data_IF_801723462577
#
_entry.id   IF_801723462577
#
_cell.length_a   1.000
_cell.length_b   1.000
_cell.length_c   1.000
_cell.angle_alpha   90.00
_cell.angle_beta   90.00
_cell.angle_gamma   90.00
#
_symmetry.space_group_name_H-M   'P 1'
#
loop_
_entity.id
_entity.type
_entity.pdbx_description
1 polymer ?
#
# COMPACT_ATOMS: atom_id res chain seq x y z
N UNK A 1 67.74 -9.45 -5.27
CA UNK A 1 67.93 -8.38 -3.98
C UNK A 1 66.32 -7.47 -4.09
N UNK A 2 65.21 -8.29 -3.33
CA UNK A 2 63.79 -7.62 -3.64
C UNK A 2 62.75 -9.26 -2.79
N UNK A 3 63.60 -9.81 -1.91
CA UNK A 3 62.62 -10.46 -0.81
C UNK A 3 61.98 -9.62 0.37
N UNK A 4 61.12 -9.96 0.88
CA UNK A 4 60.37 -9.51 1.95
C UNK A 4 59.97 -7.60 1.63
N UNK A 5 59.06 -7.13 1.29
CA UNK A 5 57.43 -6.78 1.98
C UNK A 5 56.79 -6.65 1.16
N UNK A 6 55.63 -6.96 1.96
CA UNK A 6 54.35 -7.31 2.27
C UNK A 6 54.10 -8.21 3.01
N UNK A 7 54.09 -8.23 4.37
CA UNK A 7 53.18 -8.95 5.00
C UNK A 7 51.89 -8.24 5.35
N UNK A 8 50.88 -8.70 5.18
CA UNK A 8 49.47 -8.00 5.41
C UNK A 8 48.97 -7.40 4.33
N UNK A 9 48.09 -7.86 3.76
CA UNK A 9 47.11 -7.15 3.10
C UNK A 9 45.63 -8.76 3.11
N UNK A 10 44.87 -8.77 3.89
CA UNK A 10 43.36 -9.40 3.84
C UNK A 10 42.78 -8.55 3.36
N UNK A 11 43.35 -8.21 2.05
CA UNK A 11 42.51 -6.57 0.94
C UNK A 11 41.46 -7.97 0.21
N UNK A 12 40.27 -7.19 0.76
CA UNK A 12 38.36 -7.47 -0.04
C UNK A 12 38.68 -8.08 -1.17
N UNK A 13 38.66 -8.80 -2.36
CA UNK A 13 39.01 -8.32 -3.66
C UNK A 13 38.18 -7.65 -4.36
N UNK A 14 38.55 -6.80 -5.10
CA UNK A 14 37.74 -5.64 -5.88
C UNK A 14 36.12 -5.58 -6.29
N UNK A 15 36.24 -7.19 -6.63
CA UNK A 15 35.16 -7.74 -6.85
C UNK A 15 33.51 -7.89 -5.69
N UNK A 16 34.11 -8.41 -5.14
CA UNK A 16 33.69 -8.36 -3.32
C UNK A 16 33.15 -6.78 -3.22
N UNK A 17 34.23 -5.85 -3.21
CA UNK A 17 33.62 -4.69 -3.00
C UNK A 17 32.84 -3.90 -3.46
N UNK A 18 33.00 -4.21 -5.13
CA UNK A 18 32.00 -3.94 -5.99
C UNK A 18 30.37 -4.36 -6.01
N UNK A 19 30.63 -5.99 -5.33
CA UNK A 19 29.33 -6.62 -5.22
C UNK A 19 28.44 -6.43 -3.80
N UNK A 20 28.99 -5.58 -2.51
CA UNK A 20 29.14 -5.37 -1.47
C UNK A 20 28.25 -3.86 -2.05
N UNK A 21 28.85 -2.81 -2.82
CA UNK A 21 28.15 -1.74 -2.74
C UNK A 21 27.21 -1.92 -3.91
N UNK A 22 27.11 -2.58 -4.75
CA UNK A 22 25.60 -2.92 -5.69
C UNK A 22 24.15 -3.43 -4.37
N UNK A 23 24.71 -4.59 -3.62
CA UNK A 23 23.92 -4.96 -2.71
C UNK A 23 23.67 -3.69 -1.67
N UNK A 24 24.24 -2.80 -1.40
CA UNK A 24 23.71 -2.09 -0.38
C UNK A 24 23.25 -0.84 -1.22
N UNK A 25 23.05 -0.61 -2.43
CA UNK A 25 22.46 0.55 -3.25
C UNK A 25 21.13 -0.32 -3.32
N UNK A 26 20.90 -1.52 -3.53
CA UNK A 26 19.87 -2.25 -3.89
C UNK A 26 18.36 -2.44 -2.65
N UNK A 27 19.47 -2.45 -1.58
CA UNK A 27 19.00 -2.73 -0.66
C UNK A 27 18.66 -1.33 0.14
N UNK A 28 18.91 -0.11 -0.35
CA UNK A 28 18.47 1.33 -0.22
C UNK A 28 17.63 1.77 -0.74
N UNK A 29 17.12 1.45 -2.04
CA UNK A 29 16.21 2.20 -2.90
C UNK A 29 14.81 1.05 -2.40
N UNK A 30 15.13 -0.64 -2.08
CA UNK A 30 13.94 -1.13 -1.54
C UNK A 30 13.87 -1.08 -0.39
N UNK A 31 14.72 -0.48 0.39
CA UNK A 31 14.37 0.34 1.51
C UNK A 31 13.53 1.55 1.51
N UNK A 32 13.51 2.38 0.36
CA UNK A 32 12.74 3.48 0.23
C UNK A 32 11.40 3.27 -0.24
N UNK A 33 11.52 2.47 -1.19
CA UNK A 33 9.89 2.08 -1.64
C UNK A 33 8.91 1.22 -0.50
N UNK A 34 9.75 0.23 0.26
CA UNK A 34 8.45 -0.03 1.61
C UNK A 34 8.36 1.29 2.57
N UNK A 35 8.99 2.42 2.27
CA UNK A 35 8.81 3.27 3.64
C UNK A 35 7.77 3.97 3.11
N UNK A 36 7.34 4.42 1.61
CA UNK A 36 6.45 4.84 0.45
C UNK A 36 5.78 3.85 0.63
N UNK A 37 5.31 2.72 0.78
CA UNK A 37 4.32 1.50 0.29
C UNK A 37 3.86 2.21 2.22
N UNK A 38 4.43 2.01 3.26
CA UNK A 38 3.59 2.41 4.49
C UNK A 38 3.32 3.43 4.98
N UNK A 39 3.97 4.38 4.27
CA UNK A 39 3.31 5.74 4.37
C UNK A 39 2.20 6.02 3.80
N UNK A 40 1.45 5.36 2.58
CA UNK A 40 0.13 4.93 1.92
C UNK A 40 -0.51 5.10 2.79
N UNK A 41 -0.28 3.10 3.40
CA UNK A 41 -0.82 2.40 3.77
C UNK A 41 -1.35 3.34 5.24
N UNK A 42 -0.54 4.01 5.95
CA UNK A 42 -0.73 4.81 7.08
C UNK A 42 -2.16 5.93 6.69
N UNK A 43 -1.58 7.05 5.72
CA UNK A 43 -2.57 7.71 5.24
C UNK A 43 -3.70 6.91 4.77
N UNK A 44 -3.76 6.05 4.02
CA UNK A 44 -5.08 5.31 3.75
C UNK A 44 -6.00 4.98 5.21
N UNK A 45 -5.14 4.25 5.82
CA UNK A 45 -6.18 3.78 7.50
C UNK A 45 -6.33 5.27 8.57
N UNK A 46 -5.55 6.43 8.32
CA UNK A 46 -5.78 7.55 8.96
C UNK A 46 -7.29 8.27 8.25
N UNK A 47 -7.10 8.33 6.46
CA UNK A 47 -8.18 8.50 5.80
C UNK A 47 -9.97 8.07 6.60
N UNK A 48 -9.58 6.49 6.60
CA UNK A 48 -10.70 5.21 6.82
C UNK A 48 -11.36 5.95 8.64
N UNK A 49 -9.85 6.19 9.25
CA UNK A 49 -10.50 6.35 11.23
C UNK A 49 -11.20 7.71 10.61
N UNK A 50 -10.96 8.71 10.14
CA UNK A 50 -11.21 9.80 10.40
C UNK A 50 -12.59 10.19 9.51
N UNK A 51 -13.36 8.91 8.87
CA UNK A 51 -14.77 8.78 8.71
C UNK A 51 -15.54 7.78 9.40
N UNK A 52 -15.07 8.12 11.02
CA UNK A 52 -16.43 8.10 12.26
C UNK A 52 -17.17 9.12 11.79
N UNK A 53 -18.24 8.86 10.94
CA UNK A 53 -19.62 9.48 11.28
C UNK A 53 -20.35 8.02 10.89
N UNK A 54 -21.14 7.66 11.69
CA UNK A 54 -22.66 7.08 11.51
C UNK A 54 -23.08 8.24 10.40
N UNK A 55 -23.75 7.22 9.66
CA UNK A 55 -24.40 7.91 8.56
C UNK A 55 -25.86 8.02 9.12
N UNK A 56 -26.11 8.64 10.25
CA UNK A 56 -27.45 8.81 11.17
C UNK A 56 -28.26 9.66 10.06
N UNK A 57 -28.12 10.72 8.84
CA UNK A 57 -29.05 11.03 8.37
C UNK A 57 -28.98 10.70 6.88
N UNK A 58 -29.71 10.83 5.78
CA UNK A 58 -29.89 10.57 4.50
C UNK A 58 -29.20 12.12 4.20
N UNK A 59 -27.75 11.65 3.14
CA UNK A 59 -27.22 12.38 2.18
C UNK A 59 -27.35 12.09 0.78
N UNK A 60 -28.08 12.99 -0.07
CA UNK A 60 -28.19 12.74 -1.65
C UNK A 60 -27.33 12.86 -2.15
N UNK A 61 -25.60 13.40 -1.79
CA UNK A 61 -24.30 13.26 -2.49
C UNK A 61 -23.58 12.24 -1.97
N UNK A 62 -23.58 11.81 -1.19
CA UNK A 62 -23.36 10.39 -0.40
C UNK A 62 -23.74 9.22 -1.31
N UNK A 63 -25.33 9.47 -1.31
CA UNK A 63 -25.52 8.20 -2.47
C UNK A 63 -25.58 8.31 -3.80
N UNK A 64 -25.69 9.51 -4.30
CA UNK A 64 -25.03 9.80 -5.58
C UNK A 64 -23.38 9.32 -5.91
N UNK A 65 -22.91 9.11 -5.07
CA UNK A 65 -21.71 9.31 -4.49
C UNK A 65 -21.16 7.38 -4.68
N UNK A 66 -21.90 7.14 -3.89
CA UNK A 66 -21.78 5.59 -3.34
C UNK A 66 -22.79 4.44 -4.72
N UNK A 67 -23.70 4.75 -4.81
CA UNK A 67 -24.79 4.01 -5.54
C UNK A 67 -24.18 3.87 -7.05
N UNK A 68 -24.34 2.84 -7.19
CA UNK A 68 -24.29 2.28 -9.21
C UNK A 68 -25.99 2.48 -9.26
N UNK A 69 -26.81 1.35 -8.96
CA UNK A 69 -28.59 0.87 -9.23
C UNK A 69 -29.28 0.54 -8.21
N UNK A 70 -30.14 0.74 -8.09
CA UNK A 70 -31.39 0.74 -7.16
C UNK A 70 -32.30 -0.77 -8.14
N UNK A 71 -32.63 -1.74 -7.80
CA UNK A 71 -33.41 -2.73 -8.07
C UNK A 71 -34.43 -2.91 -7.32
N UNK A 72 -36.04 -2.68 -7.47
CA UNK A 72 -36.85 -3.27 -6.82
C UNK A 72 -37.28 -4.04 -7.46
N UNK A 73 -38.20 -4.93 -6.49
CA UNK A 73 -39.01 -6.37 -6.54
C UNK A 73 -40.16 -6.44 -5.83
N UNK A 74 -40.76 -7.33 -5.51
CA UNK A 74 -42.11 -7.64 -4.66
C UNK A 74 -41.66 -7.65 -3.17
N UNK A 75 -40.58 -8.59 -3.02
CA UNK A 75 -40.55 -8.67 -1.59
C UNK A 75 -38.79 -8.31 -1.49
N UNK A 76 -37.94 -7.57 -2.33
CA UNK A 76 -36.56 -6.99 -1.45
C UNK A 76 -36.57 -5.67 -2.69
N UNK A 77 -35.61 -5.13 -2.09
CA UNK A 77 -35.06 -4.18 -2.74
C UNK A 77 -33.50 -4.74 -2.81
N UNK A 78 -32.76 -4.34 -4.24
CA UNK A 78 -31.41 -4.48 -4.36
C UNK A 78 -30.68 -3.09 -4.31
N UNK A 79 -29.61 -3.03 -3.43
CA UNK A 79 -28.67 -1.61 -4.01
C UNK A 79 -27.50 -2.12 -4.26
N UNK A 80 -27.14 -1.54 -5.30
CA UNK A 80 -25.67 -2.16 -6.20
C UNK A 80 -25.19 -0.95 -6.12
N UNK A 81 -23.52 -0.87 -5.22
CA UNK A 81 -22.45 0.04 -4.98
C UNK A 81 -21.44 0.27 -6.38
N UNK A 82 -21.07 1.15 -6.27
CA UNK A 82 -20.15 1.52 -7.82
C UNK A 82 -18.83 0.53 -7.13
N UNK A 83 -18.56 -0.22 -5.92
CA UNK A 83 -17.41 -1.17 -5.63
C UNK A 83 -17.77 -2.14 -6.17
N UNK A 84 -18.83 -2.63 -7.00
CA UNK A 84 -19.50 -3.82 -7.17
C UNK A 84 -19.88 -4.75 -5.98
N UNK A 85 -20.03 -3.99 -4.35
CA UNK A 85 -20.88 -4.48 -3.43
C UNK A 85 -22.32 -4.79 -3.59
N UNK A 86 -22.97 -5.57 -3.20
CA UNK A 86 -24.58 -4.94 -3.68
C UNK A 86 -24.68 -6.09 -1.85
N UNK A 87 -26.21 -5.16 -1.75
CA UNK A 87 -27.21 -5.72 -0.72
C UNK A 87 -28.74 -5.81 -0.75
N UNK A 88 -28.96 -6.93 -0.29
CA UNK A 88 -30.36 -7.22 -0.36
C UNK A 88 -31.27 -6.99 0.90
N UNK A 89 -32.15 -5.60 0.48
CA UNK A 89 -33.03 -5.09 2.23
C UNK A 89 -34.35 -6.04 1.63
N UNK A 90 -34.94 -6.92 2.42
CA UNK A 90 -36.17 -7.20 2.42
C UNK A 90 -37.07 -6.73 2.99
N UNK A 91 -38.26 -6.42 2.32
CA UNK A 91 -39.43 -5.32 2.65
C UNK A 91 -40.23 -5.60 4.19
#
# INVERSE_FOLDING_TARGET
>A
MYKSVLSGTDGVPLDEIYSLREAKQNAQVAGAEREGMKKRISEMQQFLDEQQQDITEYDEQLVRRLIEKITVYDERVTVEFKSGTSVDVRR
#
